data_IF_627342595567
#
_entry.id   IF_627342595567
#
_cell.length_a   1.000
_cell.length_b   1.000
_cell.length_c   1.000
_cell.angle_alpha   90.00
_cell.angle_beta   90.00
_cell.angle_gamma   90.00
#
_symmetry.space_group_name_H-M   'P 1'
#
loop_
_entity.id
_entity.type
_entity.pdbx_description
1 polymer ?
#
# COMPACT_ATOMS: atom_id res chain seq x y z
N UNK A 1 46.26 -41.35 -1.31
CA UNK A 1 45.72 -40.18 -1.30
C UNK A 1 45.53 -39.20 -0.13
N UNK A 2 46.57 -37.99 -0.46
CA UNK A 2 47.09 -37.67 0.70
C UNK A 2 45.69 -36.67 0.59
N UNK A 3 45.26 -36.67 2.01
CA UNK A 3 44.43 -35.84 2.92
C UNK A 3 44.54 -34.72 3.28
N UNK A 4 44.89 -33.43 2.44
CA UNK A 4 45.09 -32.38 2.54
C UNK A 4 44.13 -32.15 3.56
N UNK A 5 44.00 -31.88 5.44
CA UNK A 5 43.36 -31.40 5.80
C UNK A 5 43.31 -29.73 5.97
N UNK A 6 42.29 -29.24 6.13
CA UNK A 6 42.06 -27.83 6.41
C UNK A 6 43.01 -27.86 7.69
N UNK A 7 43.16 -26.49 7.67
CA UNK A 7 44.38 -26.11 8.85
C UNK A 7 43.13 -25.32 9.99
N UNK A 8 43.38 -25.53 11.11
CA UNK A 8 42.38 -24.85 11.65
C UNK A 8 42.73 -23.11 11.50
N UNK A 9 43.91 -22.66 11.56
CA UNK A 9 43.98 -21.24 11.08
C UNK A 9 42.88 -20.84 9.88
N UNK A 10 43.22 -21.65 8.99
CA UNK A 10 42.01 -21.52 7.61
C UNK A 10 40.50 -21.18 7.78
N UNK A 11 40.24 -22.01 8.84
CA UNK A 11 38.79 -22.02 8.98
C UNK A 11 38.76 -20.96 10.14
N UNK A 12 39.25 -20.11 10.98
CA UNK A 12 39.38 -18.93 11.69
C UNK A 12 39.70 -17.75 11.08
N UNK A 13 40.00 -17.46 10.04
CA UNK A 13 40.31 -16.39 9.28
C UNK A 13 39.11 -16.40 8.88
N UNK A 14 38.61 -17.15 8.01
CA UNK A 14 37.22 -17.26 7.02
C UNK A 14 36.00 -16.91 7.84
N UNK A 15 36.21 -17.17 9.37
CA UNK A 15 34.87 -16.72 10.42
C UNK A 15 35.02 -15.08 10.95
N UNK A 16 36.57 -14.56 10.91
CA UNK A 16 36.63 -13.71 10.95
C UNK A 16 36.33 -12.33 10.12
N UNK A 17 36.80 -13.01 9.04
CA UNK A 17 36.43 -12.26 7.51
C UNK A 17 34.62 -12.24 7.34
N UNK A 18 34.22 -13.27 7.30
CA UNK A 18 32.58 -13.20 7.17
C UNK A 18 31.97 -11.93 8.32
N UNK A 19 32.46 -12.13 9.85
CA UNK A 19 32.31 -11.55 10.79
C UNK A 19 32.35 -9.75 10.25
N UNK A 20 33.61 -9.56 9.82
CA UNK A 20 33.87 -8.39 9.55
C UNK A 20 32.89 -7.65 8.50
N UNK A 21 32.35 -8.71 7.17
CA UNK A 21 31.63 -8.21 6.08
C UNK A 21 30.26 -8.02 6.96
N UNK A 22 29.48 -9.42 7.57
CA UNK A 22 28.13 -8.77 8.13
C UNK A 22 28.14 -7.85 8.79
N UNK A 23 29.01 -7.56 9.85
CA UNK A 23 28.97 -6.12 10.52
C UNK A 23 28.96 -5.18 9.85
N UNK A 24 29.58 -4.78 8.41
CA UNK A 24 29.16 -3.63 7.54
C UNK A 24 28.00 -4.03 6.95
N UNK A 25 27.71 -4.66 6.26
CA UNK A 25 26.56 -5.16 6.03
C UNK A 25 25.04 -4.68 6.39
N UNK A 26 25.05 -5.31 7.46
CA UNK A 26 23.80 -4.68 8.57
C UNK A 26 22.82 -3.42 8.59
N UNK A 27 24.03 -2.32 8.68
CA UNK A 27 23.28 -1.55 9.08
C UNK A 27 22.75 -0.78 7.56
N UNK A 28 23.26 -1.15 6.38
CA UNK A 28 22.68 -0.66 5.11
C UNK A 28 21.04 -1.55 4.51
N UNK A 29 21.36 -2.74 5.38
CA UNK A 29 20.35 -3.60 4.65
C UNK A 29 18.89 -3.56 5.65
N UNK A 30 19.05 -2.84 6.48
CA UNK A 30 17.73 -2.29 7.78
C UNK A 30 16.90 -1.16 6.84
N UNK A 31 17.69 -0.39 6.10
CA UNK A 31 17.42 1.02 5.66
C UNK A 31 16.95 0.73 4.92
N UNK A 32 17.02 -0.32 3.55
CA UNK A 32 16.41 -0.69 2.19
C UNK A 32 15.12 -1.53 2.52
N UNK A 33 15.17 -1.82 3.52
CA UNK A 33 13.76 -2.53 3.91
C UNK A 33 12.56 -1.21 4.05
N UNK A 34 13.15 -0.58 5.20
CA UNK A 34 12.16 0.78 5.27
C UNK A 34 11.91 1.64 3.87
N UNK A 35 12.86 2.13 3.20
CA UNK A 35 12.59 2.59 1.92
C UNK A 35 11.94 1.81 0.89
N UNK A 36 12.06 0.24 0.92
CA UNK A 36 10.97 -0.31 0.18
C UNK A 36 9.79 -0.51 0.35
N UNK A 37 9.62 -0.21 1.48
CA UNK A 37 8.00 0.14 2.58
C UNK A 37 7.37 1.24 1.92
N UNK A 38 8.07 2.36 1.96
CA UNK A 38 7.53 3.48 1.96
C UNK A 38 7.80 3.43 -0.07
N UNK A 39 8.72 3.19 -0.99
CA UNK A 39 8.11 2.95 -2.28
C UNK A 39 6.83 2.11 -2.54
N UNK A 40 6.87 1.00 -2.25
CA UNK A 40 5.57 0.26 -2.43
C UNK A 40 4.08 1.06 -1.79
N UNK A 41 4.08 1.50 -0.84
CA UNK A 41 3.05 2.59 -0.54
C UNK A 41 2.84 3.52 -1.25
N UNK A 42 3.78 4.06 -1.79
CA UNK A 42 3.83 5.30 -2.73
C UNK A 42 3.30 4.85 -4.06
N UNK A 43 3.66 3.45 -4.37
CA UNK A 43 3.11 2.99 -5.57
C UNK A 43 1.60 2.63 -5.87
N UNK A 44 1.58 1.56 -4.42
CA UNK A 44 0.15 1.37 -4.19
C UNK A 44 -0.98 2.68 -3.98
N UNK A 45 -0.74 3.95 -3.82
CA UNK A 45 -0.72 4.92 -3.77
C UNK A 45 -1.56 5.77 -5.04
N UNK A 46 -0.27 5.25 -6.23
CA UNK A 46 -0.43 5.72 -7.19
C UNK A 46 -1.41 5.21 -8.45
N UNK A 47 -1.13 3.74 -7.75
CA UNK A 47 -2.08 2.70 -8.34
C UNK A 47 -3.91 2.89 -8.10
N UNK A 48 -3.89 3.21 -6.91
CA UNK A 48 -5.42 3.55 -6.49
C UNK A 48 -5.84 4.57 -6.98
N UNK A 49 -4.99 5.96 -7.21
CA UNK A 49 -5.27 6.99 -7.63
C UNK A 49 -5.55 6.86 -9.40
N UNK A 50 -4.69 6.29 -9.75
CA UNK A 50 -5.47 5.80 -11.45
C UNK A 50 -6.31 4.77 -11.37
N UNK A 51 -6.74 3.99 -10.46
CA UNK A 51 -8.09 2.77 -10.73
C UNK A 51 -9.31 4.12 -10.09
N UNK A 52 -9.35 5.09 -9.22
CA UNK A 52 -10.27 6.02 -8.95
C UNK A 52 -10.51 6.62 -10.36
N UNK A 53 -9.88 7.54 -10.87
CA UNK A 53 -9.82 8.23 -12.09
C UNK A 53 -10.46 7.19 -12.98
N UNK A 54 -10.31 5.97 -13.72
CA UNK A 54 -10.60 4.60 -14.56
C UNK A 54 -12.25 4.90 -14.44
N UNK A 55 -12.48 4.74 -13.18
CA UNK A 55 -13.96 4.59 -12.34
C UNK A 55 -14.32 5.91 -12.50
N UNK A 56 -14.22 7.08 -12.60
CA UNK A 56 -14.57 8.12 -12.83
C UNK A 56 -14.99 8.53 -14.20
N UNK A 57 -13.93 8.21 -15.21
CA UNK A 57 -14.12 7.74 -16.71
C UNK A 57 -15.04 6.67 -16.87
N UNK A 58 -15.17 5.60 -16.26
CA UNK A 58 -16.06 4.78 -16.45
C UNK A 58 -17.59 5.63 -16.43
N UNK A 59 -17.68 5.89 -15.19
CA UNK A 59 -19.16 6.32 -14.86
C UNK A 59 -19.68 7.51 -16.02
N UNK A 60 -18.89 8.39 -16.74
CA UNK A 60 -18.94 9.25 -17.35
C UNK A 60 -19.47 8.29 -18.33
N UNK A 61 -18.47 7.75 -19.17
CA UNK A 61 -19.33 6.89 -20.10
C UNK A 61 -20.65 6.44 -20.38
N UNK A 62 -21.04 5.42 -18.58
CA UNK A 62 -22.37 5.20 -18.29
C UNK A 62 -23.15 5.94 -17.97
N UNK A 63 -23.14 7.25 -18.55
CA UNK A 63 -23.99 8.52 -18.06
C UNK A 63 -24.52 8.54 -16.66
N UNK A 64 -23.91 8.08 -15.60
CA UNK A 64 -24.32 8.17 -14.22
C UNK A 64 -23.73 9.02 -13.31
N UNK A 65 -22.77 10.22 -14.57
CA UNK A 65 -22.29 11.46 -14.05
C UNK A 65 -22.85 12.61 -12.83
N UNK A 66 -24.09 12.29 -12.93
CA UNK A 66 -25.09 13.55 -12.48
C UNK A 66 -25.53 13.23 -10.90
N UNK A 67 -25.43 12.20 -10.82
CA UNK A 67 -25.72 11.35 -9.35
C UNK A 67 -24.57 11.31 -8.47
N UNK A 68 -25.47 11.80 -7.23
CA UNK A 68 -24.79 11.74 -5.61
C UNK A 68 -24.21 10.45 -5.75
N UNK A 69 -25.09 9.34 -5.78
CA UNK A 69 -24.69 7.85 -5.64
C UNK A 69 -25.38 7.26 -7.13
N UNK A 70 -24.45 5.95 -7.07
CA UNK A 70 -24.53 5.43 -8.97
C UNK A 70 -23.97 4.33 -8.28
N UNK A 71 -23.77 3.32 -9.27
CA UNK A 71 -22.82 1.93 -9.38
C UNK A 71 -22.37 1.92 -11.17
N UNK A 72 -21.38 1.00 -11.34
CA UNK A 72 -20.77 1.02 -12.76
C UNK A 72 -20.47 -0.79 -12.11
N UNK A 73 -20.41 -1.20 -13.62
CA UNK A 73 -19.78 -2.37 -13.40
C UNK A 73 -18.03 -2.75 -14.13
N UNK A 74 -17.49 -2.73 -13.46
CA UNK A 74 -16.09 -3.28 -13.64
C UNK A 74 -15.51 -4.50 -13.34
N UNK A 75 -15.60 -5.14 -14.78
CA UNK A 75 -14.65 -6.38 -14.59
C UNK A 75 -15.84 -7.93 -14.13
N UNK A 76 -16.84 -7.42 -14.27
CA UNK A 76 -18.42 -8.19 -14.01
C UNK A 76 -18.78 -8.21 -12.32
N UNK A 77 -17.98 -7.40 -11.63
CA UNK A 77 -18.30 -6.81 -10.31
C UNK A 77 -18.88 -5.49 -10.18
N UNK A 78 -20.21 -5.25 -9.46
CA UNK A 78 -20.59 -3.92 -8.96
C UNK A 78 -19.55 -2.67 -8.04
N UNK A 79 -19.15 -1.62 -8.26
CA UNK A 79 -18.69 -0.47 -7.82
C UNK A 79 -19.86 0.36 -7.47
N UNK A 80 -19.86 0.65 -5.98
CA UNK A 80 -20.50 1.43 -5.62
C UNK A 80 -19.59 2.52 -5.81
N UNK A 81 -20.15 3.87 -6.10
CA UNK A 81 -19.95 5.08 -6.55
C UNK A 81 -20.81 6.10 -5.53
N UNK A 82 -19.42 7.62 -5.16
CA UNK A 82 -20.01 8.80 -5.06
C UNK A 82 -19.25 9.76 -5.39
N UNK A 83 -20.16 10.92 -6.18
CA UNK A 83 -20.37 11.78 -7.06
C UNK A 83 -19.38 11.15 -8.10
N UNK A 84 -19.56 9.75 -8.79
CA UNK A 84 -19.15 9.27 -10.13
C UNK A 84 -17.67 8.79 -9.41
N UNK A 85 -17.26 8.89 -8.40
CA UNK A 85 -15.65 8.35 -7.75
C UNK A 85 -16.08 6.79 -6.59
N UNK A 86 -15.41 5.86 -6.99
CA UNK A 86 -15.32 4.79 -5.90
C UNK A 86 -15.89 5.16 -4.15
N UNK A 87 -16.85 4.54 -4.13
CA UNK A 87 -17.06 4.56 -2.51
C UNK A 87 -16.10 4.60 -1.71
N UNK A 88 -15.89 4.66 -0.71
CA UNK A 88 -14.98 4.52 0.01
C UNK A 88 -15.12 3.67 1.22
N UNK A 89 -15.13 2.61 1.09
CA UNK A 89 -14.75 1.41 1.26
C UNK A 89 -14.19 0.43 1.45
N UNK A 90 -13.92 -0.29 1.67
CA UNK A 90 -12.71 -1.28 1.56
C UNK A 90 -13.27 -2.85 0.26
N UNK A 91 -14.92 -2.95 0.64
CA UNK A 91 -14.90 -3.77 -0.55
C UNK A 91 -14.93 -2.96 -1.84
N UNK A 92 -15.83 -1.68 -2.02
CA UNK A 92 -15.79 -1.04 -3.54
C UNK A 92 -13.92 -0.47 -3.65
N UNK A 93 -13.17 -0.15 -3.09
CA UNK A 93 -11.63 -0.55 -3.24
C UNK A 93 -10.86 -1.68 -3.56
N UNK A 94 -11.23 -2.58 -3.20
CA UNK A 94 -10.59 -3.68 -3.51
C UNK A 94 -11.23 -4.14 -4.93
N UNK A 95 -12.43 -3.90 -5.28
CA UNK A 95 -12.80 -4.62 -6.34
C UNK A 95 -12.27 -3.33 -7.94
N UNK A 96 -11.59 -2.08 -7.22
CA UNK A 96 -10.86 -1.75 -8.46
C UNK A 96 -9.67 -1.42 -8.52
N UNK A 97 -8.72 -1.64 -8.00
CA UNK A 97 -7.76 -1.92 -7.88
C UNK A 97 -6.97 -3.34 -6.72
N UNK A 98 -5.67 -3.93 -7.02
CA UNK A 98 -5.09 -5.59 -7.04
C UNK A 98 -4.15 -4.76 -5.52
N UNK A 99 -4.18 -4.83 -4.75
CA UNK A 99 -3.14 -4.37 -3.53
C UNK A 99 -3.12 -5.46 -2.36
N UNK A 100 -1.90 -6.22 -3.40
CA UNK A 100 -1.37 -7.78 -3.16
C UNK A 100 0.15 -6.79 -1.60
N UNK A 101 -0.27 -7.42 -0.90
CA UNK A 101 0.82 -7.49 0.44
C UNK A 101 0.10 -6.25 1.27
N UNK A 102 -0.97 -5.49 1.28
CA UNK A 102 -1.65 -4.27 1.76
C UNK A 102 -2.98 -5.01 2.43
N UNK A 103 -3.13 -4.73 3.73
CA UNK A 103 -4.50 -4.26 4.42
C UNK A 103 -5.42 -3.34 4.33
N UNK A 104 -6.17 -4.02 3.69
CA UNK A 104 -7.60 -2.21 3.30
C UNK A 104 -8.33 -2.32 4.65
N UNK A 105 -8.53 -1.48 5.24
CA UNK A 105 -9.41 -1.29 6.37
C UNK A 105 -10.47 -0.12 6.41
N UNK A 106 -11.85 -0.10 6.91
CA UNK A 106 -12.54 0.85 7.04
C UNK A 106 -11.51 1.69 7.91
N UNK A 107 -11.56 2.86 7.73
CA UNK A 107 -11.01 4.32 8.28
C UNK A 107 -12.22 4.95 9.30
N UNK A 108 -11.97 6.02 9.96
CA UNK A 108 -12.67 6.73 11.09
C UNK A 108 -13.90 6.98 10.37
N UNK A 109 -13.71 8.23 9.37
CA UNK A 109 -15.16 8.39 8.90
C UNK A 109 -15.73 7.74 8.06
N UNK A 110 -16.77 7.93 8.16
CA UNK A 110 -17.65 7.41 6.42
C UNK A 110 -17.34 7.69 5.50
N UNK A 111 -17.23 6.65 4.62
CA UNK A 111 -16.44 6.92 2.90
C UNK A 111 -15.12 7.08 3.14
N UNK A 112 -14.48 6.72 4.33
CA UNK A 112 -13.22 6.72 4.14
C UNK A 112 -12.50 5.07 4.44
N UNK A 113 -11.09 4.70 3.64
CA UNK A 113 -10.39 3.28 3.38
C UNK A 113 -9.38 3.76 4.07
N UNK A 114 -8.43 2.58 5.31
CA UNK A 114 -6.73 2.67 5.31
C UNK A 114 -7.01 1.80 4.59
N UNK A 115 -5.66 1.76 3.57
CA UNK A 115 -4.67 1.02 3.24
C UNK A 115 -3.00 1.02 3.94
N UNK A 116 -2.82 -0.39 4.59
CA UNK A 116 -1.33 0.08 5.19
C UNK A 116 -0.76 -1.32 5.13
N UNK A 117 0.70 -1.90 4.74
CA UNK A 117 1.40 -2.72 4.70
C UNK A 117 0.45 -4.31 5.70
N UNK A 118 0.50 -5.52 4.93
CA UNK A 118 -0.76 -6.59 5.89
C UNK A 118 -0.05 -6.84 7.49
N UNK A 119 1.71 -6.19 7.77
CA UNK A 119 2.34 -6.93 8.55
C UNK A 119 1.96 -5.23 10.04
N UNK A 120 1.84 -4.51 8.85
CA UNK A 120 1.41 -2.88 10.21
C UNK A 120 0.48 -1.88 10.32
N UNK A 121 -0.18 -2.41 11.35
CA UNK A 121 -1.60 -2.20 12.05
C UNK A 121 -1.50 -1.36 13.25
N UNK A 122 -0.04 -1.04 13.30
CA UNK A 122 0.21 0.17 14.53
C UNK A 122 0.01 1.18 14.78
N UNK A 123 -0.25 1.73 15.41
CA UNK A 123 0.24 3.60 15.58
C UNK A 123 1.65 3.64 14.96
N UNK A 124 2.38 4.69 14.22
CA UNK A 124 3.41 4.62 13.61
C UNK A 124 3.95 4.03 12.36
N UNK A 125 3.17 3.12 12.01
CA UNK A 125 3.11 2.55 10.67
C UNK A 125 2.68 3.81 8.90
N UNK A 126 3.36 3.03 8.14
CA UNK A 126 2.90 4.12 7.27
C UNK A 126 1.62 3.63 6.88
N UNK A 127 0.94 4.70 5.80
CA UNK A 127 -0.45 4.36 5.65
C UNK A 127 -1.18 5.13 4.30
N UNK A 128 -1.71 4.86 3.46
CA UNK A 128 -2.92 5.72 2.87
C UNK A 128 -4.02 5.53 3.45
N UNK A 129 -4.52 6.53 3.34
CA UNK A 129 -6.10 6.95 3.38
C UNK A 129 -6.83 7.49 1.93
N UNK A 130 -8.06 6.79 1.37
CA UNK A 130 -8.15 7.01 0.44
C UNK A 130 -9.73 7.72 1.22
N UNK A 131 -10.46 8.65 0.81
CA UNK A 131 -11.48 9.61 1.29
C UNK A 131 -12.33 9.90 0.00
N UNK A 132 -13.29 9.39 -0.46
CA UNK A 132 -14.15 9.57 -1.46
C UNK A 132 -14.80 10.81 -1.59
N UNK A 133 -15.14 11.00 -3.12
CA UNK A 133 -15.74 12.69 -3.07
C UNK A 133 -16.58 13.47 -2.51
N UNK A 134 -16.39 14.48 -2.35
CA UNK A 134 -18.10 15.29 -1.30
C UNK A 134 -18.72 15.26 -2.88
N UNK A 135 -18.05 16.43 -4.02
CA UNK A 135 -18.86 16.18 -5.00
C UNK A 135 -17.91 15.99 -6.55
N UNK A 136 -18.76 16.01 -7.34
CA UNK A 136 -18.38 16.05 -8.45
C UNK A 136 -16.53 16.00 -9.20
N UNK A 137 -15.98 16.83 -8.30
CA UNK A 137 -14.68 17.58 -8.64
C UNK A 137 -13.30 16.78 -8.48
N UNK A 138 -13.59 16.11 -7.47
CA UNK A 138 -12.47 15.31 -6.57
C UNK A 138 -12.59 14.53 -5.67
N UNK A 139 -11.90 12.89 -5.01
CA UNK A 139 -11.72 12.47 -4.30
C UNK A 139 -10.64 12.74 -3.52
N UNK A 140 -10.09 12.29 -2.25
CA UNK A 140 -8.42 12.74 -1.97
C UNK A 140 -7.99 11.19 -1.63
N UNK A 141 -6.42 11.25 -1.91
CA UNK A 141 -5.96 10.19 -1.34
C UNK A 141 -4.65 11.02 -0.15
N UNK A 142 -4.66 10.82 1.03
CA UNK A 142 -3.54 10.75 2.06
C UNK A 142 -2.43 9.86 2.43
N UNK A 143 -1.24 10.51 1.93
CA UNK A 143 -0.58 9.05 2.42
C UNK A 143 0.42 9.83 3.24
N UNK A 144 0.97 9.39 4.72
CA UNK A 144 1.69 9.44 5.77
C UNK A 144 1.19 8.52 6.91
N UNK A 145 1.45 8.74 8.56
CA UNK A 145 1.77 7.71 9.37
C UNK A 145 0.05 7.74 9.69
N UNK A 146 -0.03 5.91 10.28
CA UNK A 146 -0.87 5.78 10.67
C UNK A 146 -0.92 6.85 12.68
N UNK A 147 -1.68 7.40 12.81
CA UNK A 147 -2.09 8.17 14.18
C UNK A 147 -3.22 7.21 15.41
N UNK A 148 -3.13 7.41 16.66
CA UNK A 148 -3.62 6.38 17.32
C UNK A 148 -5.05 7.20 17.23
N UNK A 149 -5.49 7.59 16.25
CA UNK A 149 -7.22 7.99 16.19
C UNK A 149 -7.90 7.17 15.06
N UNK A 150 -6.91 6.71 14.06
CA UNK A 150 -7.35 5.70 12.87
C UNK A 150 -7.29 6.60 11.71
N UNK A 151 -6.93 7.68 11.82
CA UNK A 151 -6.22 8.73 10.51
C UNK A 151 -4.60 8.37 9.88
N UNK A 152 -4.77 8.80 8.84
CA UNK A 152 -3.33 8.93 8.15
C UNK A 152 -3.03 10.15 7.93
N UNK A 153 -1.98 10.31 8.20
CA UNK A 153 -1.46 12.29 8.31
C UNK A 153 0.40 11.89 8.44
#
# INVERSE_FOLDING_TARGET
MRNQGFTLLELVIVIIVLGILAAAAVPKFINIQDDAKDVSLHAASGALNSAANLVHYRAQLDGVNKLERSTVKINGEVVNLFYSYPYGTPEDINKIVTLEGFEVRLGKYIGTTIINLEDSNDTGDACIQYQQASSNSSFKIYEGTLIPTGECL
#
